data_IF_992369066948
#
_entry.id   IF_992369066948
#
_cell.length_a   1.000
_cell.length_b   1.000
_cell.length_c   1.000
_cell.angle_alpha   90.00
_cell.angle_beta   90.00
_cell.angle_gamma   90.00
#
_symmetry.space_group_name_H-M   'P 1'
#
loop_
_entity.id
_entity.type
_entity.pdbx_description
1 polymer ?
#
# COMPACT_ATOMS: atom_id res chain seq x y z
N UNK A 1 13.51 46.78 -33.07
CA UNK A 1 13.03 45.48 -32.68
C UNK A 1 12.24 44.83 -31.72
N UNK A 2 10.97 44.76 -31.90
CA UNK A 2 9.94 44.44 -31.47
C UNK A 2 9.59 42.92 -31.87
N UNK A 3 9.76 42.02 -31.28
CA UNK A 3 9.78 40.17 -31.96
C UNK A 3 7.90 40.22 -31.42
N UNK A 4 7.46 40.71 -32.25
CA UNK A 4 6.22 40.64 -32.29
C UNK A 4 5.83 38.68 -32.37
N UNK A 5 5.48 38.20 -31.20
CA UNK A 5 4.49 37.03 -30.81
C UNK A 5 3.51 36.82 -32.13
N UNK A 6 3.24 35.87 -32.59
CA UNK A 6 2.07 35.76 -33.56
C UNK A 6 1.26 34.79 -32.67
N UNK A 7 0.18 35.30 -32.80
CA UNK A 7 -1.34 34.95 -31.85
C UNK A 7 -1.19 33.29 -32.07
N UNK A 8 -0.77 32.71 -33.04
CA UNK A 8 -0.99 31.63 -33.33
C UNK A 8 0.08 30.70 -32.34
N UNK A 9 1.11 31.38 -31.91
CA UNK A 9 2.64 30.31 -30.91
C UNK A 9 1.80 30.08 -29.40
N UNK A 10 1.26 31.92 -29.18
CA UNK A 10 -0.12 31.81 -28.08
C UNK A 10 -0.65 30.51 -27.39
N UNK A 11 -1.49 30.79 -28.64
CA UNK A 11 -2.51 29.46 -28.36
C UNK A 11 -1.78 28.28 -28.35
N UNK A 12 -0.85 27.78 -29.32
CA UNK A 12 -0.32 26.43 -28.89
C UNK A 12 0.14 26.17 -27.97
N UNK A 13 0.93 27.29 -27.41
CA UNK A 13 1.47 27.08 -25.92
C UNK A 13 0.80 26.88 -24.79
N UNK A 14 -0.58 27.63 -25.22
CA UNK A 14 -1.63 27.39 -23.78
C UNK A 14 -2.34 25.91 -23.79
N UNK A 15 -2.44 25.47 -25.07
CA UNK A 15 -3.22 24.05 -25.58
C UNK A 15 -2.14 23.06 -25.22
N UNK A 16 -0.85 22.88 -25.21
CA UNK A 16 -0.09 21.74 -24.97
C UNK A 16 0.62 22.06 -23.36
N UNK A 17 0.32 23.44 -22.83
CA UNK A 17 0.19 23.14 -21.58
C UNK A 17 -0.74 22.63 -20.57
N UNK A 18 -2.07 22.94 -21.37
CA UNK A 18 -3.51 22.06 -21.08
C UNK A 18 -3.27 21.06 -21.10
N UNK A 19 -2.88 20.62 -21.73
CA UNK A 19 -2.55 18.96 -22.43
C UNK A 19 -1.97 18.08 -21.73
N UNK A 20 -0.98 19.23 -21.37
CA UNK A 20 0.25 18.43 -20.22
C UNK A 20 -0.48 18.20 -18.74
N UNK A 21 -0.89 19.16 -18.81
CA UNK A 21 -1.80 19.10 -17.22
C UNK A 21 -2.54 17.75 -17.60
N UNK A 22 -3.59 18.00 -18.34
CA UNK A 22 -4.27 16.20 -18.30
C UNK A 22 -3.66 15.26 -18.17
N UNK A 23 -2.62 15.09 -18.99
CA UNK A 23 -1.64 14.09 -19.25
C UNK A 23 -1.00 13.39 -17.92
N UNK A 24 -0.81 14.31 -16.98
CA UNK A 24 -0.06 14.64 -15.42
C UNK A 24 -1.18 13.73 -14.35
N UNK A 25 -2.32 14.36 -14.32
CA UNK A 25 -3.60 13.73 -13.88
C UNK A 25 -3.97 12.49 -13.69
N UNK A 26 -3.46 11.73 -14.91
CA UNK A 26 -3.96 10.20 -15.30
C UNK A 26 -2.52 9.05 -14.21
N UNK A 27 -1.80 9.61 -13.14
CA UNK A 27 -1.13 8.27 -13.01
C UNK A 27 -1.58 7.89 -11.51
N UNK A 28 -1.59 7.06 -11.29
CA UNK A 28 -1.92 5.75 -10.29
C UNK A 28 -0.73 6.25 -9.39
N UNK A 29 -0.92 6.92 -8.09
CA UNK A 29 -0.54 6.64 -7.09
C UNK A 29 0.26 5.77 -5.98
N UNK A 30 1.20 5.26 -5.56
CA UNK A 30 1.92 4.12 -5.23
C UNK A 30 1.81 4.65 -3.58
N UNK A 31 1.13 3.80 -2.73
CA UNK A 31 1.50 4.06 -0.95
C UNK A 31 1.70 3.21 -0.54
N UNK A 32 3.08 3.30 0.20
CA UNK A 32 4.17 2.08 1.06
C UNK A 32 3.64 2.28 2.69
N UNK A 33 3.29 0.48 3.02
CA UNK A 33 3.37 0.49 4.31
C UNK A 33 4.01 -0.89 5.01
N UNK A 34 4.90 -0.46 5.83
CA UNK A 34 5.95 -1.55 6.50
C UNK A 34 5.24 -2.11 7.86
N UNK A 35 4.67 -3.77 6.85
CA UNK A 35 3.60 -4.01 8.05
C UNK A 35 4.75 -4.41 9.13
N UNK A 36 5.62 -4.07 10.22
CA UNK A 36 6.35 -4.51 11.31
C UNK A 36 6.16 -3.57 12.72
N UNK A 37 6.84 -4.37 13.51
CA UNK A 37 6.81 -3.60 14.91
C UNK A 37 7.41 -2.44 15.32
N UNK A 38 8.57 -2.08 14.27
CA UNK A 38 9.38 -0.83 14.38
C UNK A 38 8.21 0.52 13.67
N UNK A 39 7.35 0.23 12.51
CA UNK A 39 6.42 1.35 12.86
C UNK A 39 5.06 1.51 13.48
N UNK A 40 5.52 2.74 14.12
CA UNK A 40 5.19 3.41 15.47
C UNK A 40 3.50 3.24 15.11
N UNK A 41 3.29 3.93 13.73
CA UNK A 41 1.73 4.06 13.49
C UNK A 41 0.98 3.02 13.23
N UNK A 42 1.76 2.00 12.92
CA UNK A 42 1.03 0.55 13.13
C UNK A 42 0.61 -0.08 14.53
N UNK A 43 1.70 0.04 15.18
CA UNK A 43 1.45 -0.13 16.67
C UNK A 43 0.67 0.63 17.99
N UNK A 44 0.85 1.77 16.89
CA UNK A 44 -0.50 3.09 18.00
C UNK A 44 -1.82 2.92 17.55
N UNK A 45 -1.41 2.03 16.64
CA UNK A 45 -3.62 1.53 15.91
C UNK A 45 -4.04 2.82 15.32
N UNK A 46 -3.46 3.80 14.81
CA UNK A 46 -3.76 4.90 14.34
C UNK A 46 -3.17 5.42 12.52
N UNK A 47 -2.90 3.78 11.99
CA UNK A 47 -2.57 4.02 10.62
C UNK A 47 -3.62 4.21 9.87
N UNK A 48 -3.80 5.35 9.20
CA UNK A 48 -4.76 4.53 7.86
C UNK A 48 -4.37 5.77 6.76
N UNK A 49 -4.84 5.61 5.68
CA UNK A 49 -4.06 5.98 4.31
C UNK A 49 -5.10 6.69 3.55
N UNK A 50 -5.45 8.11 2.96
CA UNK A 50 -6.20 7.99 2.10
C UNK A 50 -5.85 7.23 0.83
N UNK A 51 -6.55 6.89 -0.16
CA UNK A 51 -6.22 6.52 -1.47
C UNK A 51 -7.37 7.04 -2.53
N UNK A 52 -7.05 7.01 -3.61
CA UNK A 52 -7.98 6.83 -4.77
C UNK A 52 -8.38 5.79 -5.40
N UNK A 53 -9.13 5.78 -6.26
CA UNK A 53 -9.29 5.19 -7.58
C UNK A 53 -8.38 4.71 -8.49
N UNK A 54 -7.94 3.33 -8.82
CA UNK A 54 -6.56 3.16 -9.66
C UNK A 54 -5.28 3.38 -8.51
N UNK A 55 -5.28 4.13 -7.50
CA UNK A 55 -4.41 3.92 -6.60
C UNK A 55 -4.02 2.26 -5.99
N UNK A 56 -2.20 2.48 -5.62
CA UNK A 56 -1.76 1.10 -5.13
C UNK A 56 -1.81 1.19 -4.28
N UNK A 57 -1.79 0.15 -2.83
CA UNK A 57 -1.38 -0.24 -1.71
C UNK A 57 -0.36 -0.73 -1.70
N UNK A 58 1.00 -0.89 -1.37
CA UNK A 58 1.77 -1.94 -1.25
C UNK A 58 2.32 -2.11 -0.10
N UNK A 59 2.27 -3.13 0.54
CA UNK A 59 2.31 -3.53 1.90
C UNK A 59 3.50 -4.24 1.81
N UNK A 60 4.80 -4.08 2.39
CA UNK A 60 5.94 -4.66 2.96
C UNK A 60 5.76 -5.65 4.59
N UNK A 61 5.96 -6.75 4.18
CA UNK A 61 6.39 -7.68 5.09
C UNK A 61 7.19 -7.83 5.86
N UNK A 62 7.88 -8.08 7.36
CA UNK A 62 8.87 -7.90 8.04
C UNK A 62 9.92 -8.46 6.89
N UNK A 63 11.26 -7.83 7.35
CA UNK A 63 12.05 -8.59 6.65
C UNK A 63 13.57 -8.75 7.68
N UNK A 64 13.77 -9.77 7.84
CA UNK A 64 15.10 -9.76 9.27
C UNK A 64 16.21 -10.32 8.48
N UNK A 65 17.14 -10.09 8.42
CA UNK A 65 18.55 -9.82 8.26
C UNK A 65 18.73 -11.98 8.19
N UNK A 66 19.40 -12.51 7.63
CA UNK A 66 19.92 -14.05 8.10
C UNK A 66 20.33 -13.71 9.84
N UNK A 67 20.36 -14.39 10.30
CA UNK A 67 20.88 -14.15 11.98
C UNK A 67 22.55 -14.39 11.55
N UNK A 68 23.43 -13.38 11.61
CA UNK A 68 24.11 -13.89 12.25
C UNK A 68 24.61 -14.09 13.88
N UNK A 69 26.04 -15.14 14.19
CA UNK A 69 25.24 -16.02 15.59
C UNK A 69 24.92 -14.93 16.49
N UNK A 70 24.14 -15.59 17.63
CA UNK A 70 23.25 -15.01 18.24
C UNK A 70 24.20 -13.84 19.47
N UNK A 71 24.09 -12.85 19.42
CA UNK A 71 24.26 -11.45 20.24
C UNK A 71 23.47 -11.66 20.97
N UNK A 72 23.53 -12.10 22.68
CA UNK A 72 22.43 -12.23 23.44
C UNK A 72 21.59 -11.33 23.53
N UNK A 73 21.81 -10.43 23.03
CA UNK A 73 20.76 -8.91 23.05
C UNK A 73 20.00 -8.68 22.09
N UNK A 74 19.70 -9.06 21.15
CA UNK A 74 19.55 -8.61 19.34
C UNK A 74 17.70 -8.80 19.45
N UNK A 75 17.33 -9.76 20.24
CA UNK A 75 15.75 -9.84 20.24
C UNK A 75 14.53 -10.25 21.21
N UNK A 76 14.14 -9.22 21.88
CA UNK A 76 13.27 -10.36 23.24
C UNK A 76 12.04 -11.05 22.75
N UNK A 77 11.83 -11.18 21.34
CA UNK A 77 11.31 -12.14 20.46
C UNK A 77 11.67 -12.52 19.54
N UNK A 78 11.26 -13.75 19.06
CA UNK A 78 12.20 -14.47 18.40
C UNK A 78 10.85 -13.94 16.71
N UNK A 79 11.31 -13.91 15.97
CA UNK A 79 10.56 -13.46 14.24
C UNK A 79 9.57 -14.23 14.27
N UNK A 80 8.51 -14.00 14.32
CA UNK A 80 7.29 -14.89 13.81
C UNK A 80 7.43 -15.77 12.75
N UNK A 81 7.12 -16.85 12.58
CA UNK A 81 7.51 -17.65 11.32
C UNK A 81 6.53 -17.44 10.10
N UNK A 82 5.46 -17.00 10.33
CA UNK A 82 4.13 -16.65 9.63
C UNK A 82 3.70 -15.11 9.84
N UNK A 83 3.18 -14.38 9.24
CA UNK A 83 1.83 -13.43 9.34
C UNK A 83 0.93 -13.29 8.33
N UNK A 84 -0.12 -13.58 8.56
CA UNK A 84 -1.49 -13.47 7.38
C UNK A 84 -1.90 -12.22 7.35
N UNK A 85 -2.04 -11.60 6.53
CA UNK A 85 -3.22 -9.98 6.21
C UNK A 85 -4.39 -10.61 6.09
N UNK A 86 -5.53 -9.79 6.71
CA UNK A 86 -6.85 -9.95 6.34
C UNK A 86 -7.70 -9.08 5.95
N UNK A 87 -8.66 -8.98 5.25
CA UNK A 87 -9.68 -7.85 5.37
C UNK A 87 -10.59 -7.93 6.29
N UNK A 88 -10.83 -7.04 7.25
CA UNK A 88 -11.86 -7.53 7.87
C UNK A 88 -13.13 -6.50 8.04
N UNK A 89 -14.29 -7.01 7.78
CA UNK A 89 -15.24 -5.69 8.40
C UNK A 89 -15.19 -4.91 9.63
N UNK A 90 -15.52 -3.88 9.99
CA UNK A 90 -15.22 -2.37 10.54
C UNK A 90 -15.73 -3.25 12.14
N UNK A 91 -17.26 -3.68 12.40
CA UNK A 91 -17.10 -4.17 13.76
C UNK A 91 -15.79 -5.37 14.53
N UNK A 92 -15.23 -6.17 13.47
CA UNK A 92 -13.89 -7.26 13.88
C UNK A 92 -12.88 -6.40 13.81
N UNK A 93 -12.39 -4.44 13.30
CA UNK A 93 -11.32 -4.64 13.55
C UNK A 93 -10.88 -4.25 15.23
N UNK A 94 -10.19 -5.23 15.45
CA UNK A 94 -9.54 -5.40 16.69
C UNK A 94 -8.24 -5.95 17.01
N UNK A 95 -7.39 -5.05 16.03
CA UNK A 95 -6.05 -5.56 16.05
C UNK A 95 -5.85 -7.05 15.70
N UNK A 96 -4.83 -7.67 16.12
CA UNK A 96 -4.16 -9.02 15.17
C UNK A 96 -5.14 -10.07 16.45
N UNK A 97 -6.13 -10.17 15.79
CA UNK A 97 -6.70 -11.30 16.32
C UNK A 97 -7.97 -11.96 15.55
N UNK A 98 -8.05 -13.52 15.22
CA UNK A 98 -8.87 -14.11 14.18
C UNK A 98 -10.29 -13.47 14.54
N UNK A 99 -10.61 -13.20 12.99
CA UNK A 99 -11.88 -12.21 12.97
C UNK A 99 -12.40 -13.72 12.39
N UNK A 100 -14.18 -13.54 12.63
CA UNK A 100 -15.26 -14.31 11.91
C UNK A 100 -15.79 -13.58 10.40
N UNK A 101 -15.23 -14.11 9.18
CA UNK A 101 -15.31 -13.29 8.39
C UNK A 101 -14.78 -12.69 7.41
N UNK A 102 -13.84 -12.72 8.29
CA UNK A 102 -12.25 -12.12 7.33
C UNK A 102 -11.83 -12.97 6.38
N UNK A 103 -11.18 -12.07 5.05
CA UNK A 103 -10.96 -12.69 3.99
C UNK A 103 -9.35 -12.54 3.87
N UNK A 104 -8.72 -13.52 3.99
CA UNK A 104 -7.45 -13.91 3.69
C UNK A 104 -7.09 -12.94 2.32
N UNK A 105 -5.92 -12.06 2.74
CA UNK A 105 -5.78 -11.18 1.56
C UNK A 105 -3.94 -11.66 0.88
N UNK A 106 -3.44 -11.81 2.11
CA UNK A 106 -1.64 -12.17 1.77
C UNK A 106 -1.30 -12.89 2.76
N UNK A 107 -0.22 -13.72 3.14
CA UNK A 107 0.43 -14.09 3.55
C UNK A 107 2.56 -13.91 3.72
N UNK A 108 2.26 -13.58 4.81
CA UNK A 108 4.11 -13.17 4.54
C UNK A 108 4.67 -14.33 5.10
N UNK A 109 5.31 -15.15 4.84
CA UNK A 109 6.26 -16.42 5.10
C UNK A 109 7.46 -16.57 4.63
N UNK A 110 7.79 -15.71 4.46
CA UNK A 110 9.29 -15.34 4.04
C UNK A 110 10.30 -14.13 4.46
N UNK A 111 10.39 -14.69 5.90
CA UNK A 111 10.77 -13.23 6.71
C UNK A 111 12.38 -12.99 6.04
N UNK A 112 12.91 -14.01 5.68
CA UNK A 112 14.85 -13.91 5.36
C UNK A 112 14.77 -14.21 3.34
N UNK A 113 13.57 -13.16 2.63
CA UNK A 113 14.02 -13.29 1.47
C UNK A 113 15.11 -13.18 0.59
N UNK A 114 15.41 -13.66 -0.12
CA UNK A 114 17.08 -12.70 -0.43
C UNK A 114 17.05 -11.52 -0.95
N UNK A 115 15.80 -10.97 -1.47
CA UNK A 115 16.19 -9.89 -2.14
C UNK A 115 15.11 -8.77 -1.42
N UNK A 116 15.02 -8.65 -0.15
CA UNK A 116 14.80 -8.20 0.60
C UNK A 116 12.88 -8.17 0.85
N UNK A 117 12.35 -7.10 1.41
CA UNK A 117 11.28 -7.29 2.15
C UNK A 117 9.96 -7.98 0.75
N UNK A 118 9.66 -8.88 0.70
CA UNK A 118 8.06 -9.21 0.22
C UNK A 118 7.19 -8.50 0.02
N UNK A 119 6.81 -8.06 -0.93
CA UNK A 119 5.86 -6.86 -1.18
C UNK A 119 4.42 -7.37 -1.71
N UNK A 120 3.02 -6.77 -0.82
CA UNK A 120 1.86 -7.11 -1.49
C UNK A 120 1.81 -6.20 -1.96
N UNK A 121 1.11 -5.71 -3.42
CA UNK A 121 0.40 -4.74 -3.77
C UNK A 121 -1.44 -4.82 -4.10
N UNK A 122 -1.85 -4.33 -3.49
CA UNK A 122 -3.40 -4.35 -3.83
C UNK A 122 -3.50 -2.85 -4.63
N UNK A 123 -4.73 -3.31 -5.67
CA UNK A 123 -5.36 -2.48 -6.54
C UNK A 123 -6.11 -1.96 -6.00
N UNK A 124 -6.51 -0.37 -5.72
CA UNK A 124 -7.49 0.19 -5.45
C UNK A 124 -8.59 0.26 -6.72
N UNK A 125 -9.38 -0.89 -6.86
CA UNK A 125 -10.44 -0.87 -8.39
C UNK A 125 -11.22 -1.46 -7.88
N UNK A 126 -12.41 -0.53 -8.41
CA UNK A 126 -14.28 -0.56 -8.09
C UNK A 126 -14.19 -1.87 -9.05
N UNK A 127 -13.71 -2.66 -10.21
CA UNK A 127 -14.31 -4.02 -10.81
C UNK A 127 -12.74 -4.76 -10.66
N UNK A 128 -13.36 -5.89 -10.28
CA UNK A 128 -11.82 -7.02 -10.53
C UNK A 128 -12.30 -7.71 -11.87
N UNK A 129 -11.21 -8.44 -12.47
CA UNK A 129 -11.60 -9.34 -13.38
C UNK A 129 -11.02 -10.59 -12.94
N UNK A 130 -10.50 -10.55 -11.39
CA UNK A 130 -10.22 -11.83 -10.71
C UNK A 130 -11.62 -12.24 -9.70
N UNK A 131 -12.35 -13.70 -10.09
CA UNK A 131 -12.91 -14.21 -9.20
C UNK A 131 -13.60 -14.57 -7.65
N UNK A 132 -11.48 -13.99 -7.10
CA UNK A 132 -11.58 -13.90 -5.61
C UNK A 132 -10.71 -12.37 -5.49
N UNK A 133 -11.40 -11.67 -6.31
CA UNK A 133 -10.62 -10.51 -6.16
C UNK A 133 -11.54 -9.64 -5.13
N UNK A 134 -10.92 -8.32 -4.64
CA UNK A 134 -11.84 -7.17 -3.87
C UNK A 134 -12.17 -6.08 -4.64
N UNK A 135 -13.64 -5.45 -4.57
CA UNK A 135 -13.91 -4.46 -4.96
C UNK A 135 -13.63 -3.04 -4.11
N UNK A 136 -13.38 -1.62 -4.42
CA UNK A 136 -13.20 -0.82 -3.99
C UNK A 136 -14.62 0.12 -4.07
N UNK A 137 -15.33 0.86 -3.23
CA UNK A 137 -16.05 1.83 -3.58
C UNK A 137 -15.95 3.36 -3.04
N UNK A 138 -15.88 4.45 -3.73
CA UNK A 138 -15.50 5.71 -3.13
C UNK A 138 -16.06 6.01 -1.75
N UNK A 139 -15.25 6.46 -0.89
CA UNK A 139 -16.39 6.95 0.53
C UNK A 139 -16.55 6.28 1.35
N UNK A 140 -15.70 4.54 1.17
CA UNK A 140 -15.80 3.44 2.43
C UNK A 140 -14.45 3.19 2.45
N UNK A 141 -14.57 2.74 4.12
CA UNK A 141 -13.50 2.74 4.93
C UNK A 141 -13.08 1.03 4.99
N UNK A 142 -11.97 0.69 4.44
CA UNK A 142 -11.56 -0.46 4.69
C UNK A 142 -10.56 -0.95 5.60
N UNK A 143 -10.13 -2.04 6.44
CA UNK A 143 -9.93 -2.48 7.47
C UNK A 143 -8.76 -3.68 7.34
N UNK A 144 -7.40 -3.64 7.66
CA UNK A 144 -6.35 -4.55 7.47
C UNK A 144 -6.11 -5.42 8.68
N UNK A 145 -5.85 -6.47 8.89
CA UNK A 145 -5.78 -6.48 10.39
C UNK A 145 -5.12 -7.70 9.82
N UNK A 146 -4.17 -8.37 11.27
CA UNK A 146 -3.08 -9.60 11.08
C UNK A 146 -3.44 -10.49 12.01
N UNK A 147 -3.08 -11.95 11.64
CA UNK A 147 -2.76 -12.99 12.46
C UNK A 147 -1.75 -13.69 12.80
#
# INVERSE_FOLDING_TARGET
MACGWSLGAVTVWRTTVFLLNIACTASAKRHVVYWNSTNSRLTGGDLSIQVNLNDYLDIYCPHYPHPSPPSEDAYPQAPPDSLALYLVAEGGFRGCVETQGAIKRWECNSPHAPFGPVCFSEKIQRFTPFSLGFEFLPGHHYYYSCE
#
